data_IF_093131207763
#
_entry.id   IF_093131207763
#
_cell.length_a   1.000
_cell.length_b   1.000
_cell.length_c   1.000
_cell.angle_alpha   90.00
_cell.angle_beta   90.00
_cell.angle_gamma   90.00
#
_symmetry.space_group_name_H-M   'P 1'
#
loop_
_entity.id
_entity.type
_entity.pdbx_description
1 polymer ?
#
# COMPACT_ATOMS: atom_id res chain seq x y z
N UNK A 1 -2.71 19.94 6.24
CA UNK A 1 -2.62 19.24 4.68
C UNK A 1 -3.16 17.97 4.55
N UNK A 2 -4.13 17.61 3.08
CA UNK A 2 -4.97 17.18 2.96
C UNK A 2 -4.08 15.33 3.21
N UNK A 3 -5.18 14.24 3.63
CA UNK A 3 -4.81 12.61 3.87
C UNK A 3 -4.78 12.44 2.19
N UNK A 4 -4.05 11.27 2.45
CA UNK A 4 -4.16 10.19 1.40
C UNK A 4 -5.29 9.78 1.24
N UNK A 5 -6.37 9.68 1.86
CA UNK A 5 -7.43 9.12 2.10
C UNK A 5 -8.25 10.52 1.56
N UNK A 6 -8.15 11.94 1.86
CA UNK A 6 -8.51 13.13 1.24
C UNK A 6 -8.17 12.99 -0.23
N UNK A 7 -7.18 12.50 -0.64
CA UNK A 7 -6.52 12.57 -2.68
C UNK A 7 -7.62 11.46 -3.17
N UNK A 8 -7.71 10.06 -2.39
CA UNK A 8 -8.39 9.02 -3.03
C UNK A 8 -10.43 9.80 -3.22
N UNK A 9 -10.48 10.40 -1.68
CA UNK A 9 -11.86 10.96 -1.81
C UNK A 9 -12.09 11.75 -2.99
N UNK A 10 -10.83 12.46 -3.62
CA UNK A 10 -11.33 13.46 -4.26
C UNK A 10 -11.21 13.00 -5.90
N UNK A 11 -10.36 11.98 -5.92
CA UNK A 11 -9.99 11.04 -7.44
C UNK A 11 -11.46 10.49 -7.67
N UNK A 12 -11.74 10.01 -6.78
CA UNK A 12 -13.51 8.96 -7.05
C UNK A 12 -14.33 9.43 -7.12
N UNK A 13 -14.36 10.88 -6.61
CA UNK A 13 -15.66 11.73 -7.15
C UNK A 13 -14.78 12.29 -8.16
N UNK A 14 -13.96 12.14 -9.27
CA UNK A 14 -13.63 12.71 -10.28
C UNK A 14 -13.52 14.45 -10.60
N UNK A 15 -12.81 14.78 -9.30
CA UNK A 15 -12.20 16.26 -8.81
C UNK A 15 -10.74 16.35 -9.14
N UNK A 16 -10.20 15.79 -9.65
CA UNK A 16 -8.49 15.41 -10.30
C UNK A 16 -8.08 14.25 -10.41
N UNK A 17 -6.93 13.95 -10.79
CA UNK A 17 -6.42 12.52 -11.40
C UNK A 17 -5.29 12.70 -10.13
N UNK A 18 -4.14 11.58 -10.71
CA UNK A 18 -2.76 11.92 -10.16
C UNK A 18 -2.33 10.52 -9.17
N UNK A 19 -1.04 10.31 -8.40
CA UNK A 19 -0.73 9.38 -7.73
C UNK A 19 -1.11 8.80 -7.04
N UNK A 20 -1.52 7.63 -6.59
CA UNK A 20 -2.41 6.88 -5.25
C UNK A 20 -0.98 5.46 -5.22
N UNK A 21 -0.87 5.14 -3.47
CA UNK A 21 0.17 3.79 -3.49
C UNK A 21 -1.06 2.33 -3.68
N UNK A 22 -0.74 1.64 -4.59
CA UNK A 22 -1.54 0.84 -5.36
C UNK A 22 -2.56 0.02 -4.37
N UNK A 23 -1.96 -0.54 -3.03
CA UNK A 23 -2.95 -0.67 -1.68
C UNK A 23 -3.70 -0.69 -1.52
N UNK A 24 -3.60 1.07 -1.65
CA UNK A 24 -5.29 2.01 -0.71
C UNK A 24 -5.80 1.96 -2.29
N UNK A 25 -5.14 1.94 -3.49
CA UNK A 25 -6.25 2.19 -4.73
C UNK A 25 -7.40 1.00 -5.14
N UNK A 26 -6.07 -0.63 -5.02
CA UNK A 26 -7.08 -1.43 -5.21
C UNK A 26 -8.26 -1.78 -5.43
N UNK A 27 -9.05 -1.55 -3.70
CA UNK A 27 -10.70 -1.97 -4.33
C UNK A 27 -11.60 -0.84 -4.89
N UNK A 28 -10.83 0.50 -4.94
CA UNK A 28 -11.55 1.21 -5.82
C UNK A 28 -11.33 0.60 -7.28
N UNK A 29 -10.36 0.34 -7.73
CA UNK A 29 -9.65 -0.23 -9.41
C UNK A 29 -10.31 -0.99 -9.19
N UNK A 30 -10.96 -1.99 -8.31
CA UNK A 30 -11.51 -3.82 -8.51
C UNK A 30 -13.16 -3.24 -8.58
N UNK A 31 -13.85 -2.05 -7.69
CA UNK A 31 -14.89 -1.66 -8.29
C UNK A 31 -15.22 -0.64 -9.92
N UNK A 32 -13.81 -0.37 -10.69
CA UNK A 32 -14.28 0.39 -11.60
C UNK A 32 -14.60 2.18 -11.25
N UNK A 33 -14.42 2.22 -10.06
CA UNK A 33 -14.21 3.83 -9.39
C UNK A 33 -13.01 4.47 -9.73
N UNK A 34 -12.01 3.58 -10.08
CA UNK A 34 -10.46 4.22 -10.88
C UNK A 34 -10.80 3.57 -11.96
N UNK A 35 -9.58 4.38 -12.73
CA UNK A 35 -8.49 3.75 -13.75
C UNK A 35 -7.33 4.16 -13.78
N UNK A 36 -6.31 2.82 -14.14
CA UNK A 36 -4.67 3.50 -14.28
C UNK A 36 -4.93 4.23 -15.38
N UNK A 37 -3.83 5.28 -14.90
CA UNK A 37 -3.26 6.04 -16.25
C UNK A 37 -1.90 5.92 -16.50
N UNK A 38 -1.67 5.66 -17.80
CA UNK A 38 -0.37 5.44 -18.13
C UNK A 38 0.37 6.83 -18.22
N UNK A 39 1.86 7.18 -18.10
CA UNK A 39 2.44 8.53 -17.49
C UNK A 39 3.53 8.36 -18.60
N UNK A 40 3.86 9.61 -19.31
CA UNK A 40 5.15 9.30 -20.44
C UNK A 40 6.10 8.89 -19.54
N UNK A 41 6.37 9.36 -18.17
CA UNK A 41 7.94 9.77 -17.49
C UNK A 41 7.94 8.06 -17.22
N UNK A 42 7.30 6.87 -17.30
CA UNK A 42 6.95 5.82 -16.33
C UNK A 42 6.84 5.42 -14.92
N UNK A 43 6.07 5.20 -14.38
CA UNK A 43 6.63 4.49 -12.93
C UNK A 43 7.43 4.54 -11.93
N UNK A 44 8.57 5.51 -11.57
CA UNK A 44 9.53 5.56 -11.10
C UNK A 44 9.38 5.05 -9.90
N UNK A 45 8.61 5.09 -8.79
CA UNK A 45 8.59 4.87 -7.33
C UNK A 45 8.35 3.53 -7.26
N UNK A 46 9.02 2.52 -6.43
CA UNK A 46 9.30 1.72 -5.74
C UNK A 46 8.23 2.43 -4.37
N UNK A 47 7.91 2.01 -3.82
CA UNK A 47 7.06 2.12 -2.55
C UNK A 47 7.73 1.11 -1.53
N UNK A 48 8.52 1.60 -0.91
CA UNK A 48 9.36 0.75 -0.03
C UNK A 48 8.00 0.25 1.34
N UNK A 49 7.74 -0.32 1.90
CA UNK A 49 7.19 -0.89 2.85
C UNK A 49 7.80 -1.72 3.52
N UNK A 50 8.18 -1.21 5.07
CA UNK A 50 8.79 -2.06 6.09
C UNK A 50 8.43 -2.07 7.28
N UNK A 51 8.44 -3.43 7.80
CA UNK A 51 8.29 -3.78 9.29
C UNK A 51 8.91 -2.69 10.57
N UNK A 52 8.46 -2.74 11.53
CA UNK A 52 9.31 -1.50 12.23
C UNK A 52 9.13 -2.03 13.60
N UNK A 53 10.25 -1.81 14.86
CA UNK A 53 10.44 -2.48 15.80
C UNK A 53 11.36 -1.72 16.12
N UNK A 54 11.13 -2.06 18.08
CA UNK A 54 12.22 -1.20 19.05
C UNK A 54 13.32 -1.93 19.20
N UNK A 55 15.19 -1.75 18.98
CA UNK A 55 15.74 -1.81 18.84
C UNK A 55 16.43 -3.09 20.02
N UNK A 56 16.00 -2.91 20.98
CA UNK A 56 15.91 -3.75 21.68
C UNK A 56 15.73 -5.54 21.65
N UNK A 57 16.52 -6.40 22.34
CA UNK A 57 16.24 -7.52 22.07
C UNK A 57 15.47 -8.45 21.99
N UNK A 58 14.47 -9.08 20.77
CA UNK A 58 13.43 -9.92 20.80
C UNK A 58 13.40 -10.74 21.63
N UNK A 59 11.79 -10.84 22.23
CA UNK A 59 11.53 -11.91 23.34
C UNK A 59 10.43 -12.87 22.10
N UNK A 60 10.11 -14.01 22.74
CA UNK A 60 9.70 -15.17 21.92
C UNK A 60 8.74 -14.93 20.91
N UNK A 61 7.97 -14.24 21.56
CA UNK A 61 6.64 -13.66 21.23
C UNK A 61 7.17 -12.64 19.66
N UNK A 62 7.95 -12.03 19.92
CA UNK A 62 8.34 -11.01 18.44
C UNK A 62 9.15 -11.90 17.23
N UNK A 63 10.27 -12.99 18.10
CA UNK A 63 10.77 -13.73 17.10
C UNK A 63 10.37 -14.22 16.24
N UNK A 64 8.40 -15.08 16.74
CA UNK A 64 7.64 -15.75 16.11
C UNK A 64 7.09 -14.90 14.91
N UNK A 65 6.68 -13.63 15.56
CA UNK A 65 5.68 -12.79 14.32
C UNK A 65 6.72 -12.24 13.36
N UNK A 66 8.15 -12.20 13.69
CA UNK A 66 9.13 -11.72 12.31
C UNK A 66 9.19 -13.53 11.62
N UNK A 67 9.73 -14.12 11.96
CA UNK A 67 8.89 -15.83 11.18
C UNK A 67 8.42 -15.33 10.21
N UNK A 68 6.48 -15.41 10.52
CA UNK A 68 5.64 -15.39 10.26
C UNK A 68 5.46 -14.64 9.08
N UNK A 69 5.89 -12.99 9.36
CA UNK A 69 6.14 -12.25 8.48
C UNK A 69 7.21 -12.44 7.55
N UNK A 70 8.00 -13.04 7.16
CA UNK A 70 8.49 -13.65 5.80
C UNK A 70 7.96 -14.64 5.16
N UNK A 71 6.43 -14.93 5.39
CA UNK A 71 5.57 -15.41 4.27
C UNK A 71 5.10 -14.61 3.58
N UNK A 72 5.94 -14.75 2.11
CA UNK A 72 5.15 -13.97 0.97
C UNK A 72 3.89 -13.55 1.08
N UNK A 73 2.98 -15.27 0.86
CA UNK A 73 1.39 -14.69 0.96
C UNK A 73 1.08 -13.99 2.22
N UNK A 74 1.26 -13.90 3.18
CA UNK A 74 1.10 -13.30 4.34
C UNK A 74 1.22 -11.70 4.14
N UNK A 75 2.06 -11.77 3.54
CA UNK A 75 3.10 -10.11 2.70
C UNK A 75 2.06 -9.39 2.02
N UNK A 76 1.52 -10.23 0.83
CA UNK A 76 0.64 -9.91 -0.34
C UNK A 76 -0.52 -9.80 0.33
N UNK A 77 -1.26 -10.70 1.58
CA UNK A 77 -2.27 -10.42 2.31
C UNK A 77 -2.28 -9.05 2.82
N UNK A 78 -1.26 -8.46 3.70
CA UNK A 78 -0.95 -6.86 4.37
C UNK A 78 -1.40 -6.46 3.45
N UNK A 79 -0.41 -6.58 2.56
CA UNK A 79 -0.60 -5.30 1.35
C UNK A 79 -2.13 -5.07 0.17
N UNK A 80 -3.53 -5.88 0.82
CA UNK A 80 -3.72 -5.72 -0.32
C UNK A 80 -3.56 -6.90 -1.65
N UNK A 81 -2.82 -7.24 -1.88
CA UNK A 81 -2.66 -8.05 -3.00
C UNK A 81 -2.55 -9.39 -3.49
N UNK A 82 -3.41 -9.88 -2.15
CA UNK A 82 -3.73 -11.62 -2.52
C UNK A 82 -4.88 -11.82 -2.53
#
# INVERSE_FOLDING_TARGET
>A
MPSMQAKIAAQVRGLGCGYLPLTMAAPYLAQGLLVVCETDEGMSLTEHVAYAWRAEPPGEARKWWLQKLKSPRLCESLLGMG
#
